data_IF_338290333920
#
_entry.id   IF_338290333920
#
_cell.length_a   1.000
_cell.length_b   1.000
_cell.length_c   1.000
_cell.angle_alpha   90.00
_cell.angle_beta   90.00
_cell.angle_gamma   90.00
#
_symmetry.space_group_name_H-M   'P 1'
#
loop_
_entity.id
_entity.type
_entity.pdbx_description
1 polymer ?
#
# COMPACT_ATOMS: atom_id res chain seq x y z
N UNK A 1 3.97 -11.11 -27.43
CA UNK A 1 5.01 -10.00 -25.97
C UNK A 1 4.70 -9.08 -26.57
N UNK A 2 4.35 -8.11 -27.35
CA UNK A 2 3.97 -7.50 -27.26
C UNK A 2 2.41 -6.83 -26.51
N UNK A 3 1.90 -7.29 -26.65
CA UNK A 3 0.43 -7.34 -26.27
C UNK A 3 0.41 -7.22 -24.46
N UNK A 4 1.39 -8.37 -23.98
CA UNK A 4 1.55 -8.63 -22.84
C UNK A 4 1.66 -7.46 -22.09
N UNK A 5 3.28 -6.76 -23.00
CA UNK A 5 3.88 -5.77 -21.89
C UNK A 5 2.72 -4.17 -22.44
N UNK A 6 2.23 -4.33 -23.17
CA UNK A 6 0.54 -3.25 -23.22
C UNK A 6 -0.28 -3.14 -22.17
N UNK A 7 -0.42 -4.07 -22.36
CA UNK A 7 -1.83 -4.33 -21.29
C UNK A 7 -1.10 -4.43 -19.74
N UNK A 8 0.06 -4.76 -19.34
CA UNK A 8 0.68 -4.16 -18.23
C UNK A 8 0.88 -3.12 -18.09
N UNK A 9 1.20 -2.20 -18.90
CA UNK A 9 1.79 -1.07 -18.98
C UNK A 9 0.40 0.07 -18.21
N UNK A 10 -0.86 -0.28 -18.92
CA UNK A 10 -1.96 0.29 -19.10
C UNK A 10 -2.30 -0.19 -17.34
N UNK A 11 -2.55 -1.40 -17.39
CA UNK A 11 -2.53 -1.69 -16.12
C UNK A 11 -2.10 -0.72 -14.49
N UNK A 12 -0.67 -0.65 -15.21
CA UNK A 12 -0.17 0.30 -14.05
C UNK A 12 -0.20 1.25 -14.02
N UNK A 13 -0.33 2.22 -15.42
CA UNK A 13 -0.89 3.59 -15.41
C UNK A 13 -1.82 3.90 -14.89
N UNK A 14 -2.99 2.74 -14.76
CA UNK A 14 -4.28 3.54 -14.17
C UNK A 14 -4.29 3.36 -13.05
N UNK A 15 -3.82 2.30 -12.55
CA UNK A 15 -3.97 2.13 -10.84
C UNK A 15 -3.16 2.99 -10.33
N UNK A 16 -2.03 3.66 -11.06
CA UNK A 16 -1.61 4.78 -10.31
C UNK A 16 -1.33 5.89 -10.42
N UNK A 17 -2.23 6.53 -11.78
CA UNK A 17 -3.95 7.07 -11.61
C UNK A 17 -4.49 7.54 -10.21
N UNK A 18 -4.60 6.34 -9.48
CA UNK A 18 -5.55 7.16 -8.26
C UNK A 18 -4.53 7.94 -7.33
N UNK A 19 -3.28 7.50 -7.48
CA UNK A 19 -2.66 8.98 -6.51
C UNK A 19 -3.14 10.21 -7.45
N UNK A 20 -3.38 10.67 -8.50
CA UNK A 20 -3.99 11.43 -9.03
C UNK A 20 -4.90 12.05 -8.24
N UNK A 21 -6.36 10.96 -7.94
CA UNK A 21 -7.60 11.30 -8.13
C UNK A 21 -7.63 11.29 -6.19
N UNK A 22 -6.51 10.74 -5.61
CA UNK A 22 -6.77 11.15 -4.53
C UNK A 22 -6.06 12.52 -4.35
N UNK A 23 -5.36 13.08 -4.72
CA UNK A 23 -4.47 14.46 -4.45
C UNK A 23 -5.46 15.10 -5.16
N UNK A 24 -6.46 15.09 -6.05
CA UNK A 24 -7.33 16.39 -6.40
C UNK A 24 -8.79 15.58 -5.88
N UNK A 25 -9.38 15.02 -4.96
CA UNK A 25 -10.26 14.77 -3.92
C UNK A 25 -10.29 15.93 -2.66
N UNK A 26 -11.69 15.59 -2.34
CA UNK A 26 -11.44 16.55 -0.81
C UNK A 26 -9.85 16.54 0.43
N UNK A 27 -9.66 17.44 0.66
CA UNK A 27 -8.21 17.32 1.71
C UNK A 27 -7.04 16.29 0.97
N UNK A 28 -7.53 16.22 -0.17
CA UNK A 28 -6.19 15.07 -0.88
C UNK A 28 -4.75 15.61 -0.74
N UNK A 29 -4.27 17.14 -0.24
CA UNK A 29 -2.75 17.10 -0.04
C UNK A 29 -2.42 16.51 1.25
N UNK A 30 -3.32 16.13 2.11
CA UNK A 30 -3.00 15.33 3.69
C UNK A 30 -3.23 13.53 3.25
N UNK A 31 -4.44 13.27 2.37
CA UNK A 31 -4.56 12.19 2.19
C UNK A 31 -3.83 11.29 1.15
N UNK A 32 -3.45 12.25 0.13
CA UNK A 32 -2.16 11.24 -0.67
C UNK A 32 -1.25 10.96 -0.07
N UNK A 33 -0.59 11.38 1.30
CA UNK A 33 0.34 10.71 1.91
C UNK A 33 0.57 9.33 2.84
N UNK A 34 -1.48 9.25 2.70
CA UNK A 34 -1.68 8.03 3.61
C UNK A 34 -1.62 6.71 2.53
N UNK A 35 -1.44 7.21 1.10
CA UNK A 35 -0.63 5.73 0.42
C UNK A 35 0.76 5.43 0.21
N UNK A 36 1.31 6.32 0.67
CA UNK A 36 2.78 6.23 1.31
C UNK A 36 2.89 5.57 2.38
N UNK A 37 2.14 6.14 3.66
CA UNK A 37 2.42 5.80 4.56
C UNK A 37 1.65 4.41 4.58
N UNK A 38 0.69 4.04 4.66
CA UNK A 38 0.20 2.90 4.63
C UNK A 38 0.78 1.63 3.76
N UNK A 39 1.97 1.61 2.75
CA UNK A 39 2.90 0.76 2.43
C UNK A 39 3.78 0.39 2.94
N UNK A 40 4.93 1.76 3.05
CA UNK A 40 5.78 1.65 3.44
C UNK A 40 6.08 1.52 5.44
N UNK A 41 4.87 1.62 6.52
CA UNK A 41 4.49 1.37 7.28
C UNK A 41 4.32 -0.27 7.71
N UNK A 42 3.40 -0.19 6.59
CA UNK A 42 3.36 -1.78 6.96
C UNK A 42 4.19 -2.60 6.34
N UNK A 43 5.29 -2.58 5.78
CA UNK A 43 6.32 -3.38 4.96
C UNK A 43 7.43 -3.20 6.23
N UNK A 44 7.70 -2.27 7.04
CA UNK A 44 8.50 -1.87 8.31
C UNK A 44 8.17 -2.66 9.37
N UNK A 45 6.43 -2.79 9.88
CA UNK A 45 6.03 -3.36 11.10
C UNK A 45 6.00 -4.68 10.74
N UNK A 46 5.86 -4.86 9.34
CA UNK A 46 5.55 -5.92 8.58
C UNK A 46 6.69 -6.90 8.98
N UNK A 47 7.93 -6.48 8.73
CA UNK A 47 9.60 -7.13 9.13
C UNK A 47 9.75 -7.26 10.33
N UNK A 48 9.40 -6.10 11.18
CA UNK A 48 9.69 -6.66 12.34
C UNK A 48 9.10 -7.19 13.22
N UNK A 49 7.17 -7.24 13.30
CA UNK A 49 7.16 -8.19 13.87
C UNK A 49 7.00 -9.84 13.26
N UNK A 50 7.25 -9.82 11.82
CA UNK A 50 7.67 -11.07 11.50
C UNK A 50 9.03 -11.78 12.17
N UNK A 51 10.48 -10.80 12.56
CA UNK A 51 11.13 -11.28 12.89
C UNK A 51 11.09 -11.26 14.76
N UNK A 52 10.09 -11.05 15.25
CA UNK A 52 9.82 -11.03 16.49
C UNK A 52 9.26 -11.98 16.74
N UNK A 53 7.87 -12.24 16.47
CA UNK A 53 7.00 -12.83 16.29
C UNK A 53 6.50 -14.15 15.19
N UNK A 54 7.17 -13.94 14.22
CA UNK A 54 6.78 -14.43 12.94
C UNK A 54 7.04 -16.27 12.87
N UNK A 55 6.26 -17.10 13.29
CA UNK A 55 5.64 -18.88 13.03
C UNK A 55 5.60 -19.26 11.87
N UNK A 56 4.49 -18.65 11.30
CA UNK A 56 3.81 -19.06 10.22
C UNK A 56 4.34 -18.33 8.83
N UNK A 57 4.84 -19.19 7.98
CA UNK A 57 4.82 -18.68 6.36
C UNK A 57 3.76 -18.05 5.92
N UNK A 58 3.19 -16.55 5.26
CA UNK A 58 2.65 -16.65 4.18
C UNK A 58 2.52 -17.21 3.19
N UNK A 59 3.18 -16.91 1.96
CA UNK A 59 3.58 -17.53 1.03
C UNK A 59 4.94 -17.74 0.29
N UNK A 60 5.39 -19.25 1.29
CA UNK A 60 6.63 -19.83 1.56
C UNK A 60 7.43 -20.01 -0.15
N UNK A 61 6.83 -20.20 -1.12
CA UNK A 61 7.38 -20.35 -2.51
C UNK A 61 7.61 -18.87 -2.91
N UNK A 62 6.63 -18.08 -2.85
CA UNK A 62 6.89 -16.46 -3.66
C UNK A 62 7.80 -15.53 -3.02
N UNK A 63 7.18 -15.79 -1.63
CA UNK A 63 8.02 -14.68 -0.50
C UNK A 63 8.12 -15.52 0.79
N UNK A 64 9.70 -16.35 0.98
CA UNK A 64 9.84 -17.36 2.52
C UNK A 64 10.38 -16.53 3.31
N UNK A 65 10.25 -15.09 3.05
CA UNK A 65 10.54 -13.93 4.36
C UNK A 65 9.19 -13.66 5.09
N UNK A 66 8.38 -13.61 4.44
CA UNK A 66 7.02 -13.13 4.95
C UNK A 66 6.61 -14.15 5.22
N UNK A 67 5.86 -13.28 6.62
CA UNK A 67 5.13 -13.91 7.96
C UNK A 67 3.52 -13.48 7.99
N UNK A 68 2.95 -14.83 8.52
CA UNK A 68 1.20 -14.32 8.97
C UNK A 68 1.13 -13.10 9.72
N UNK A 69 1.58 -13.95 11.20
CA UNK A 69 1.95 -12.92 12.18
C UNK A 69 2.57 -11.25 11.35
N UNK A 70 3.62 -11.42 11.22
CA UNK A 70 4.39 -10.11 10.40
C UNK A 70 2.95 -9.18 9.31
N UNK A 71 2.42 -9.72 8.58
CA UNK A 71 1.17 -9.19 7.64
C UNK A 71 0.24 -8.34 8.65
N UNK A 72 -0.30 -8.82 10.00
CA UNK A 72 -0.98 -8.79 10.90
C UNK A 72 -0.33 -7.75 11.37
N UNK A 73 0.71 -7.56 11.85
CA UNK A 73 1.56 -6.60 12.76
C UNK A 73 1.50 -5.37 11.85
N UNK A 74 1.72 -5.55 10.67
CA UNK A 74 2.00 -4.47 9.63
C UNK A 74 0.84 -3.77 9.39
N UNK A 75 -0.38 -4.36 9.10
CA UNK A 75 -1.81 -3.85 9.03
C UNK A 75 -2.27 -3.31 10.25
N UNK A 76 -2.08 -3.14 11.36
CA UNK A 76 -2.44 -2.76 12.66
C UNK A 76 -1.42 -1.66 13.02
N UNK A 77 -0.04 -1.82 12.65
CA UNK A 77 0.18 -0.73 12.90
C UNK A 77 0.02 0.68 11.64
N UNK A 78 -0.35 0.35 10.67
CA UNK A 78 -0.38 1.32 9.94
C UNK A 78 -1.43 1.88 10.06
N UNK A 79 -3.05 0.88 10.70
CA UNK A 79 -4.13 1.72 10.74
C UNK A 79 -3.94 2.65 11.81
N UNK A 80 -2.77 2.23 13.27
CA UNK A 80 -3.03 3.54 14.18
C UNK A 80 -2.29 4.55 13.93
N UNK A 81 -1.03 4.07 12.95
CA UNK A 81 -0.37 5.88 12.35
C UNK A 81 -1.08 6.50 11.52
N UNK A 82 -1.79 5.68 11.04
CA UNK A 82 -2.94 6.45 10.02
C UNK A 82 -4.22 7.34 10.55
N UNK A 83 -4.45 6.94 12.07
CA UNK A 83 -5.09 7.42 12.61
C UNK A 83 -4.03 8.44 13.33
N UNK A 84 -3.20 8.13 14.04
CA UNK A 84 -2.36 9.22 14.51
C UNK A 84 -2.14 10.65 13.47
N UNK A 85 -1.52 10.40 12.35
CA UNK A 85 -1.74 11.34 11.46
C UNK A 85 -3.22 12.00 10.97
N UNK A 86 -3.80 11.08 10.94
CA UNK A 86 -5.34 11.76 10.99
C UNK A 86 -5.94 12.93 12.26
N UNK A 87 -5.33 12.77 13.34
CA UNK A 87 -5.63 13.41 14.11
C UNK A 87 -4.53 14.66 14.15
N UNK A 88 -3.38 14.67 13.66
CA UNK A 88 -2.71 15.92 13.96
C UNK A 88 -2.44 16.28 12.84
N UNK A 89 -3.14 16.01 11.61
CA UNK A 89 -3.86 16.89 10.43
C UNK A 89 -4.94 17.62 10.34
N UNK A 90 -6.17 16.87 11.55
CA UNK A 90 -7.46 17.11 11.74
C UNK A 90 -7.86 18.90 11.42
N UNK A 91 -6.95 19.53 12.47
CA UNK A 91 -7.18 21.15 12.53
C UNK A 91 -6.82 21.68 11.11
N UNK A 92 -6.06 21.04 10.37
CA UNK A 92 -5.44 21.86 8.84
C UNK A 92 -6.43 21.67 7.42
N UNK A 93 -7.18 20.50 7.59
CA UNK A 93 -8.37 20.22 6.94
C UNK A 93 -9.59 20.69 6.52
N UNK A 94 -10.39 21.22 5.37
CA UNK A 94 -11.32 21.96 5.02
C UNK A 94 -12.52 21.39 5.93
N UNK A 95 -12.97 20.28 6.79
CA UNK A 95 -13.86 19.74 7.48
C UNK A 95 -14.93 19.17 6.67
N UNK A 96 -14.64 18.72 5.32
CA UNK A 96 -15.18 17.61 4.37
C UNK A 96 -15.32 16.75 5.10
N UNK A 97 -14.51 15.95 5.38
CA UNK A 97 -14.19 14.53 5.66
C UNK A 97 -14.43 15.12 7.61
N UNK A 98 -15.64 14.71 7.89
CA UNK A 98 -16.25 14.86 8.94
C UNK A 98 -15.39 13.79 10.45
N UNK A 99 -15.16 12.59 10.16
CA UNK A 99 -14.08 12.10 11.84
C UNK A 99 -12.72 11.52 10.46
N UNK A 100 -11.74 12.57 10.51
CA UNK A 100 -10.73 12.51 10.07
C UNK A 100 -9.59 11.01 10.95
N UNK A 101 -9.15 10.99 11.64
CA UNK A 101 -9.06 9.73 12.34
C UNK A 101 -9.25 8.67 12.08
N UNK A 102 -10.93 8.48 12.09
CA UNK A 102 -11.56 7.15 11.99
C UNK A 102 -11.22 6.83 10.20
N UNK A 103 -11.51 7.94 9.75
CA UNK A 103 -11.61 7.66 7.93
C UNK A 103 -9.98 7.37 7.51
N UNK A 104 -8.98 8.17 8.16
CA UNK A 104 -7.47 7.33 8.29
C UNK A 104 -6.90 6.66 8.43
N UNK A 105 -7.48 6.03 9.75
CA UNK A 105 -7.59 4.53 9.73
C UNK A 105 -7.36 3.60 9.31
N UNK A 106 -9.00 3.83 9.58
CA UNK A 106 -9.76 2.74 8.60
C UNK A 106 -9.14 3.11 6.66
N UNK A 107 -9.06 4.12 6.36
CA UNK A 107 -8.23 4.07 4.95
C UNK A 107 -6.78 3.25 4.90
N UNK A 108 -5.94 3.56 6.15
CA UNK A 108 -4.73 2.85 6.38
C UNK A 108 -4.86 1.06 6.48
N UNK A 109 -5.50 0.73 7.04
CA UNK A 109 -5.73 0.12 7.42
C UNK A 109 -6.48 -0.90 5.76
N UNK A 110 -7.23 -0.54 5.33
CA UNK A 110 -7.43 -1.26 3.93
C UNK A 110 -6.11 -1.10 3.00
N UNK A 111 -6.02 -0.14 2.76
CA UNK A 111 -4.60 -0.33 2.10
C UNK A 111 -3.37 -0.94 2.67
N UNK A 112 -3.01 -1.10 3.83
CA UNK A 112 -1.83 -2.22 4.05
C UNK A 112 -2.43 -3.40 3.72
N UNK A 113 -3.49 -3.49 4.14
CA UNK A 113 -3.81 -5.16 3.19
C UNK A 113 -3.65 -5.30 1.96
N UNK A 114 -4.07 -4.36 0.83
CA UNK A 114 -3.79 -3.93 -0.13
C UNK A 114 -2.55 -3.79 -0.67
N UNK A 115 -1.93 -3.64 0.08
CA UNK A 115 -0.26 -3.88 -0.04
C UNK A 115 0.44 -4.78 0.26
N UNK A 116 0.00 -5.78 1.08
CA UNK A 116 0.51 -6.85 1.62
C UNK A 116 0.37 -7.86 -0.21
N UNK A 117 -1.08 -7.87 -0.74
CA UNK A 117 -1.46 -8.59 -1.76
C UNK A 117 -0.77 -8.19 -3.24
N UNK A 118 -0.70 -6.59 -3.05
CA UNK A 118 0.70 -5.78 -4.16
C UNK A 118 1.39 -6.72 -4.31
N UNK A 119 2.00 -6.77 -3.06
CA UNK A 119 3.43 -6.85 -3.30
C UNK A 119 3.80 -8.95 -3.28
N UNK A 120 2.50 -9.51 -3.23
CA UNK A 120 2.39 -11.02 -3.27
C UNK A 120 2.30 -10.87 -4.89
N UNK A 121 1.36 -10.48 -5.10
CA UNK A 121 1.07 -10.22 -6.74
C UNK A 121 2.35 -9.92 -8.08
N UNK A 122 2.91 -8.97 -7.37
CA UNK A 122 4.14 -8.78 -7.84
C UNK A 122 5.14 -9.44 -7.50
N UNK A 123 5.45 -10.02 -6.35
CA UNK A 123 5.87 -11.19 -6.53
C UNK A 123 6.05 -12.48 -7.14
N UNK A 124 4.56 -13.08 -7.25
CA UNK A 124 4.39 -14.04 -8.35
C UNK A 124 4.09 -13.75 -9.47
N UNK A 125 4.52 -12.82 -10.26
CA UNK A 125 4.58 -12.13 -11.40
C UNK A 125 6.22 -12.34 -11.88
N UNK A 126 7.22 -11.77 -10.97
CA UNK A 126 8.59 -11.98 -11.25
C UNK A 126 8.97 -13.28 -11.32
N UNK A 127 7.71 -14.11 -10.05
CA UNK A 127 8.80 -15.70 -10.33
C UNK A 127 8.23 -16.42 -11.45
N UNK A 128 6.76 -16.36 -12.00
CA UNK A 128 6.20 -16.59 -13.24
C UNK A 128 7.65 -16.75 -14.46
N UNK A 129 8.19 -15.66 -14.93
CA UNK A 129 9.15 -14.89 -15.45
C UNK A 129 10.87 -15.26 -15.06
N UNK A 130 10.93 -16.40 -14.04
CA UNK A 130 11.92 -16.22 -13.59
C UNK A 130 12.83 -15.42 -13.06
N UNK A 131 12.76 -14.37 -13.75
CA UNK A 131 13.25 -12.80 -12.63
C UNK A 131 13.08 -12.71 -10.71
N UNK A 132 13.90 -11.93 -10.23
CA UNK A 132 13.96 -11.94 -8.73
C UNK A 132 13.63 -10.03 -9.01
N UNK A 133 13.91 -9.22 -9.70
CA UNK A 133 13.74 -8.33 -9.53
C UNK A 133 13.73 -7.49 -10.99
N UNK A 134 12.64 -6.57 -10.87
CA UNK A 134 11.85 -5.68 -12.15
C UNK A 134 12.94 -5.03 -13.13
N UNK A 135 14.32 -4.69 -12.24
CA UNK A 135 15.56 -4.37 -13.01
C UNK A 135 16.37 -3.36 -12.15
N UNK A 136 17.74 -3.19 -12.85
CA UNK A 136 18.83 -3.28 -11.85
C UNK A 136 19.45 -1.60 -11.65
N UNK A 137 18.05 -0.71 -11.94
CA UNK A 137 18.24 0.89 -11.65
C UNK A 137 19.32 1.06 -10.64
N UNK A 138 18.65 1.01 -8.92
CA UNK A 138 19.35 1.22 -8.30
C UNK A 138 20.20 -0.03 -7.39
N UNK A 139 21.61 0.14 -7.49
CA UNK A 139 22.73 -1.03 -7.29
C UNK A 139 22.90 -1.89 -5.93
N UNK A 140 21.96 -2.45 -6.18
CA UNK A 140 22.19 -3.44 -4.48
C UNK A 140 20.27 -3.26 -4.33
N UNK A 141 19.48 -2.59 -4.87
CA UNK A 141 17.88 -2.75 -4.41
C UNK A 141 16.51 -2.76 -5.57
N UNK A 142 17.20 -3.49 -6.64
CA UNK A 142 16.33 -3.58 -7.95
C UNK A 142 15.94 -2.14 -8.65
N UNK A 143 14.73 -2.05 -9.29
CA UNK A 143 13.99 -1.31 -10.34
C UNK A 143 13.30 -0.33 -9.38
N UNK A 144 12.91 0.62 -9.84
CA UNK A 144 11.81 2.05 -9.49
C UNK A 144 10.69 1.30 -9.00
N UNK A 145 9.79 0.11 -10.48
CA UNK A 145 8.94 -0.73 -9.92
C UNK A 145 8.83 -1.49 -8.80
N UNK A 146 9.64 -2.26 -8.43
CA UNK A 146 10.11 -2.86 -7.19
C UNK A 146 9.88 -1.89 -5.98
N UNK A 147 10.18 -0.95 -6.18
CA UNK A 147 9.84 0.21 -4.96
C UNK A 147 8.35 0.80 -4.54
N UNK A 148 7.84 0.46 -5.67
CA UNK A 148 5.68 0.64 -6.14
C UNK A 148 5.21 -0.04 -6.57
N UNK A 149 5.65 -1.27 -5.77
CA UNK A 149 4.60 -2.52 -6.15
C UNK A 149 3.20 -2.54 -5.58
N UNK A 150 3.96 -2.64 -4.12
CA UNK A 150 2.66 -2.05 -2.62
C UNK A 150 2.17 -0.87 -3.02
N UNK A 151 3.10 0.30 -3.53
CA UNK A 151 1.68 1.43 -3.73
C UNK A 151 0.83 1.14 -5.04
N UNK A 152 1.19 0.39 -5.97
CA UNK A 152 0.02 0.38 -6.89
C UNK A 152 -1.35 0.20 -6.80
N UNK A 153 -1.20 -0.91 -5.64
CA UNK A 153 -2.79 -1.44 -5.26
C UNK A 153 -2.87 -0.95 -4.13
N UNK A 154 -2.39 -0.45 -3.30
CA UNK A 154 -2.64 0.48 -2.01
C UNK A 154 -3.48 2.11 -2.55
N UNK A 155 -2.99 2.78 -3.78
CA UNK A 155 -3.54 3.77 -3.95
C UNK A 155 -4.86 3.70 -4.52
N UNK A 156 -5.95 2.57 -5.58
CA UNK A 156 -7.26 2.62 -5.75
C UNK A 156 -8.25 2.30 -4.13
N UNK A 157 -7.04 1.76 -3.18
CA UNK A 157 -7.64 1.38 -1.93
C UNK A 157 -8.02 1.98 -1.22
N UNK A 158 -6.54 3.50 -0.97
CA UNK A 158 -7.05 4.58 -0.24
C UNK A 158 -8.28 5.52 -0.64
N UNK A 159 -8.03 5.26 -2.11
CA UNK A 159 -9.10 6.40 -2.61
C UNK A 159 -10.62 6.11 -2.59
N UNK A 160 -10.63 4.40 -2.48
CA UNK A 160 -11.78 3.76 -2.48
C UNK A 160 -12.39 3.86 -0.82
N UNK A 161 -11.28 3.51 0.36
CA UNK A 161 -11.69 3.66 1.19
C UNK A 161 -12.08 4.62 1.79
N UNK A 162 -11.49 5.94 1.85
CA UNK A 162 -11.92 7.48 1.97
C UNK A 162 -13.03 7.96 1.36
N UNK A 163 -13.28 8.01 -0.26
CA UNK A 163 -14.06 7.98 -0.59
C UNK A 163 -15.44 7.35 -0.09
N UNK A 164 -15.76 6.34 0.50
CA UNK A 164 -16.96 5.75 0.70
C UNK A 164 -16.76 5.65 2.57
N UNK A 165 -16.07 5.54 2.93
CA UNK A 165 -16.05 6.31 4.41
C UNK A 165 -16.79 7.69 4.72
N UNK A 166 -16.42 8.41 3.85
CA UNK A 166 -17.06 9.63 3.86
C UNK A 166 -18.12 10.17 3.55
N UNK A 167 -19.05 8.80 2.97
CA UNK A 167 -20.55 8.55 2.18
C UNK A 167 -21.41 8.51 3.36
N UNK A 168 -20.45 7.18 4.00
CA UNK A 168 -21.64 6.59 4.92
C UNK A 168 -21.48 6.94 6.10
N UNK A 169 -20.36 8.01 6.92
CA UNK A 169 -20.16 8.86 8.00
C UNK A 169 -20.84 10.20 8.22
#
# INVERSE_FOLDING_TARGET
SSDVCSSDLVYVAMLLSYIYKVRTYHDGIYTVWLIFAASWVNDTFAYFTGVFFGRHKMAPKLSPKKSVEGGIGGVVASAVIGGIYGFLVSPHMSGVIAYPVVTFAAASFIGAFFAIVGDLAASAIKRNHDVKDYGTLIPGHGGILDRFDSVIFTAPAVYWAVYLINQFL
#
